data_IF_382741741789
#
_entry.id   IF_382741741789
#
_cell.length_a   1.000
_cell.length_b   1.000
_cell.length_c   1.000
_cell.angle_alpha   90.00
_cell.angle_beta   90.00
_cell.angle_gamma   90.00
#
_symmetry.space_group_name_H-M   'P 1'
#
loop_
_entity.id
_entity.type
_entity.pdbx_description
1 polymer ?
#
# COMPACT_ATOMS: atom_id res chain seq x y z
N UNK A 1 14.26 -4.70 -3.94
CA UNK A 1 12.70 -5.12 -3.59
C UNK A 1 12.62 -6.95 -3.71
N UNK A 2 12.18 -7.38 -2.97
CA UNK A 2 11.97 -9.01 -3.68
C UNK A 2 10.17 -9.06 -2.97
N UNK A 3 9.47 -10.18 -3.31
CA UNK A 3 7.79 -10.27 -3.48
C UNK A 3 7.61 -11.52 -4.22
N UNK A 4 6.80 -12.12 -4.28
CA UNK A 4 5.93 -13.11 -4.24
C UNK A 4 5.31 -12.66 -5.56
N UNK A 5 5.64 -13.34 -7.10
CA UNK A 5 4.68 -12.51 -8.26
C UNK A 5 3.53 -13.96 -8.78
N UNK A 6 2.30 -13.25 -9.30
CA UNK A 6 2.41 -14.42 -10.09
C UNK A 6 2.49 -14.73 -11.20
N UNK A 7 2.50 -15.86 -11.71
CA UNK A 7 2.59 -16.32 -13.06
C UNK A 7 1.52 -16.83 -13.66
N UNK A 8 0.73 -16.76 -14.83
CA UNK A 8 -0.63 -17.15 -15.78
C UNK A 8 -0.16 -16.91 -17.33
N UNK A 9 -0.38 -18.43 -17.91
CA UNK A 9 -0.28 -18.89 -19.44
C UNK A 9 1.14 -17.97 -19.91
N UNK A 10 2.32 -18.11 -19.18
CA UNK A 10 3.71 -17.62 -19.78
C UNK A 10 3.97 -16.33 -19.09
N UNK A 11 2.50 -15.68 -18.52
CA UNK A 11 3.48 -13.70 -18.15
C UNK A 11 3.78 -13.98 -16.65
N UNK A 12 4.66 -13.21 -16.27
CA UNK A 12 4.97 -12.95 -14.78
C UNK A 12 4.50 -11.95 -14.62
N UNK A 13 3.68 -11.44 -13.55
CA UNK A 13 3.73 -10.14 -12.79
C UNK A 13 5.00 -9.52 -12.31
N UNK A 14 5.00 -8.55 -12.76
CA UNK A 14 6.11 -7.30 -12.48
C UNK A 14 6.13 -6.03 -12.14
N UNK A 15 6.14 -5.43 -10.95
CA UNK A 15 6.06 -4.63 -10.94
C UNK A 15 7.57 -3.82 -10.70
N UNK A 16 7.20 -2.55 -10.61
CA UNK A 16 8.75 -1.32 -10.99
C UNK A 16 8.43 -0.05 -9.95
N UNK A 17 9.72 0.55 -9.93
CA UNK A 17 9.35 1.60 -9.26
C UNK A 17 9.54 3.00 -9.79
N UNK A 18 8.33 3.72 -9.38
CA UNK A 18 7.96 5.06 -10.44
C UNK A 18 8.37 5.93 -9.86
N UNK A 19 8.77 7.48 -10.16
CA UNK A 19 9.06 8.49 -9.73
C UNK A 19 7.62 9.30 -9.14
N UNK A 20 8.29 9.36 -7.83
CA UNK A 20 6.91 10.00 -7.18
C UNK A 20 7.07 11.73 -7.44
N UNK A 21 5.96 12.39 -7.21
CA UNK A 21 6.20 13.35 -6.93
C UNK A 21 7.01 14.45 -6.44
N UNK A 22 6.78 13.74 -5.00
CA UNK A 22 7.48 14.03 -3.89
C UNK A 22 8.37 13.28 -3.50
N UNK A 23 9.38 13.51 -2.87
CA UNK A 23 10.71 12.85 -2.48
C UNK A 23 10.18 11.60 -1.67
N UNK A 24 9.46 11.75 -0.52
CA UNK A 24 9.36 11.28 0.83
C UNK A 24 8.40 10.25 0.60
N UNK A 25 7.84 9.82 -0.27
CA UNK A 25 7.01 8.43 -1.18
C UNK A 25 7.79 7.96 -2.24
N UNK A 26 7.32 6.27 -1.81
CA UNK A 26 7.56 5.52 -3.47
C UNK A 26 6.39 4.66 -3.50
N UNK A 27 6.06 4.92 -5.05
CA UNK A 27 5.36 4.33 -5.98
C UNK A 27 5.46 2.82 -6.58
N UNK A 28 4.68 1.77 -6.72
CA UNK A 28 5.33 0.77 -7.42
C UNK A 28 4.11 0.77 -8.28
N UNK A 29 4.39 0.20 -9.57
CA UNK A 29 3.53 0.52 -10.73
C UNK A 29 3.37 -1.16 -10.60
N UNK A 30 2.50 -1.33 -11.83
CA UNK A 30 2.93 -2.59 -13.09
C UNK A 30 3.56 -2.37 -13.98
N UNK A 31 4.75 -3.00 -14.13
CA UNK A 31 5.35 -3.43 -15.48
C UNK A 31 4.38 -4.27 -16.29
N UNK A 32 4.35 -5.64 -15.98
CA UNK A 32 4.18 -6.40 -16.02
C UNK A 32 3.18 -6.88 -15.57
N UNK A 33 1.51 -7.84 -15.96
CA UNK A 33 0.70 -8.26 -15.13
C UNK A 33 -0.17 -9.79 -16.03
N UNK A 34 0.58 -10.67 -15.15
CA UNK A 34 -0.21 -12.16 -15.22
C UNK A 34 -2.27 -12.23 -15.62
N UNK A 35 -2.77 -11.09 -15.20
CA UNK A 35 -3.71 -11.07 -15.30
C UNK A 35 -4.33 -10.37 -16.11
N UNK A 36 -4.97 -8.83 -15.64
CA UNK A 36 -5.46 -7.86 -16.50
C UNK A 36 -5.39 -6.29 -15.97
N UNK A 37 -4.52 -6.42 -15.33
CA UNK A 37 -3.58 -5.19 -14.93
C UNK A 37 -2.98 -4.13 -16.02
N UNK A 38 -3.25 -2.92 -16.41
CA UNK A 38 -2.14 -2.46 -17.48
C UNK A 38 -0.90 -1.73 -16.65
N UNK A 39 -0.03 -1.72 -17.64
CA UNK A 39 1.29 -1.45 -17.58
C UNK A 39 0.95 0.05 -17.04
N UNK A 40 1.50 0.43 -15.87
CA UNK A 40 1.23 1.65 -14.89
C UNK A 40 0.26 1.70 -14.15
N UNK A 41 -0.51 0.83 -13.87
CA UNK A 41 -1.54 1.17 -13.24
C UNK A 41 -0.56 0.84 -11.89
N UNK A 42 -1.27 1.14 -10.47
CA UNK A 42 -0.87 1.78 -9.17
C UNK A 42 -1.29 0.24 -8.47
N UNK A 43 0.28 -0.31 -7.68
CA UNK A 43 -0.26 -1.52 -7.03
C UNK A 43 0.33 -1.41 -5.52
N UNK A 44 1.03 -0.32 -5.42
CA UNK A 44 1.75 -0.05 -3.78
C UNK A 44 2.11 1.19 -4.14
N UNK A 45 1.56 1.88 -2.99
CA UNK A 45 2.21 3.17 -2.29
C UNK A 45 2.92 2.87 -1.10
N UNK A 46 4.14 3.99 -0.93
CA UNK A 46 5.01 3.10 0.38
C UNK A 46 5.24 4.71 0.72
N UNK A 47 5.27 4.69 2.18
CA UNK A 47 5.57 5.93 3.13
C UNK A 47 6.37 6.00 3.96
N UNK A 48 6.74 6.78 5.13
CA UNK A 48 7.45 6.36 6.32
C UNK A 48 6.23 5.96 7.11
N UNK A 49 6.77 4.98 8.40
CA UNK A 49 5.45 4.93 9.33
C UNK A 49 6.15 5.55 10.47
N UNK A 50 5.09 6.16 11.18
CA UNK A 50 5.37 6.47 12.61
C UNK A 50 5.56 5.62 13.82
N UNK A 51 6.67 5.69 14.24
CA UNK A 51 6.88 4.54 15.37
C UNK A 51 6.28 4.87 16.73
N UNK A 52 5.64 4.26 17.42
CA UNK A 52 4.74 4.25 18.47
C UNK A 52 3.43 4.02 17.93
N UNK A 53 3.20 4.84 16.86
CA UNK A 53 1.46 5.43 15.85
C UNK A 53 1.34 4.57 15.20
N UNK A 54 0.98 3.52 15.08
CA UNK A 54 0.36 2.61 13.89
C UNK A 54 -0.68 3.35 13.29
N UNK A 55 -0.44 3.46 11.59
CA UNK A 55 -0.86 3.75 10.80
C UNK A 55 -1.62 5.79 10.95
N UNK A 56 -0.16 6.16 11.04
CA UNK A 56 -0.38 7.74 11.51
C UNK A 56 0.48 8.48 10.24
N UNK A 57 1.71 7.40 9.73
CA UNK A 57 2.27 7.72 8.48
C UNK A 57 0.73 7.48 7.13
N UNK A 58 0.62 6.16 7.15
CA UNK A 58 -0.84 6.04 6.34
C UNK A 58 -1.63 7.00 6.55
N UNK A 59 -1.85 7.89 7.95
CA UNK A 59 -2.97 9.10 7.98
C UNK A 59 -2.48 10.20 6.90
N UNK A 60 -1.86 10.58 7.67
CA UNK A 60 -0.75 11.79 7.06
C UNK A 60 -0.72 11.86 5.67
N UNK A 61 -0.30 10.87 4.76
CA UNK A 61 -0.53 10.26 3.63
C UNK A 61 -1.77 10.29 3.38
N UNK A 62 -2.55 10.30 3.15
CA UNK A 62 -4.23 10.22 2.76
C UNK A 62 -4.76 11.22 2.92
N UNK A 63 -4.29 12.33 4.12
CA UNK A 63 -4.71 13.48 4.46
C UNK A 63 -4.29 14.70 3.50
N UNK A 64 -2.66 14.69 3.11
CA UNK A 64 -2.16 15.15 2.31
C UNK A 64 -2.43 15.08 0.58
N UNK A 65 -3.08 14.09 0.33
CA UNK A 65 -4.16 14.10 -0.91
C UNK A 65 -5.51 15.00 -1.13
N UNK A 66 -5.81 15.64 0.09
CA UNK A 66 -6.76 16.41 0.14
C UNK A 66 -6.46 17.84 -0.36
N UNK A 67 -7.46 18.38 -1.38
CA UNK A 67 -7.56 20.10 -1.29
C UNK A 67 -8.03 20.32 -0.70
N UNK A 68 -8.87 20.13 0.03
CA UNK A 68 -9.36 20.71 1.40
C UNK A 68 -9.37 19.70 2.80
N UNK A 69 -8.73 20.57 3.58
CA UNK A 69 -8.06 20.29 4.90
C UNK A 69 -9.30 20.42 5.79
N UNK A 70 -10.45 20.82 5.40
CA UNK A 70 -11.83 20.23 6.68
C UNK A 70 -12.03 19.10 6.50
N UNK A 71 -12.31 18.54 5.38
CA UNK A 71 -12.02 16.84 4.90
C UNK A 71 -11.09 15.89 5.58
N UNK A 72 -9.86 15.90 5.38
CA UNK A 72 -8.85 15.53 5.82
C UNK A 72 -9.06 15.49 7.02
N UNK A 73 -9.58 16.23 8.05
CA UNK A 73 -9.77 16.09 9.40
C UNK A 73 -10.10 14.99 9.97
N UNK A 74 -11.26 14.50 9.28
CA UNK A 74 -12.53 13.63 9.91
C UNK A 74 -11.92 12.12 9.16
N UNK A 75 -10.57 12.01 8.65
CA UNK A 75 -9.93 11.04 8.30
C UNK A 75 -9.30 10.03 9.57
N UNK A 76 -9.52 8.72 9.64
CA UNK A 76 -9.06 8.16 10.80
C UNK A 76 -7.98 7.03 10.63
N UNK A 77 -7.02 6.55 10.81
CA UNK A 77 -6.48 4.95 10.51
C UNK A 77 -6.90 4.16 11.76
N UNK A 78 -7.70 2.93 11.16
CA UNK A 78 -7.93 1.80 12.20
C UNK A 78 -7.44 0.67 11.12
N UNK A 79 -7.97 -0.46 12.71
CA UNK A 79 -8.15 -1.94 11.74
C UNK A 79 -8.72 -1.93 10.97
N UNK A 80 -8.65 -2.71 9.58
CA UNK A 80 -9.50 -3.02 8.43
C UNK A 80 -11.02 -3.83 8.94
N UNK A 81 -10.73 -4.78 9.97
CA UNK A 81 -11.74 -6.12 10.26
C UNK A 81 -12.22 -6.34 8.99
N UNK A 82 -11.39 -6.88 7.81
CA UNK A 82 -12.63 -7.70 7.18
C UNK A 82 -12.46 -8.76 6.98
N UNK A 83 -13.45 -9.57 6.87
CA UNK A 83 -12.99 -10.84 6.20
C UNK A 83 -11.87 -11.80 5.32
N UNK A 84 -11.07 -12.56 5.62
CA UNK A 84 -10.01 -12.72 4.77
C UNK A 84 -9.18 -11.95 4.53
N UNK A 85 -9.10 -10.75 4.89
CA UNK A 85 -7.84 -10.11 4.87
C UNK A 85 -6.55 -9.99 5.99
N UNK A 86 -5.59 -9.84 5.55
CA UNK A 86 -4.41 -9.65 7.14
C UNK A 86 -5.24 -9.28 7.68
N UNK A 87 -4.83 -9.69 9.24
CA UNK A 87 -4.84 -9.01 10.49
C UNK A 87 -4.37 -7.90 11.10
N UNK A 88 -3.06 -7.49 10.31
CA UNK A 88 -2.79 -6.63 10.34
C UNK A 88 -3.00 -5.12 9.76
N UNK A 89 -4.24 -5.89 8.78
CA UNK A 89 -4.34 -4.79 7.94
C UNK A 89 -5.16 -3.33 8.23
N UNK A 90 -4.71 -2.37 7.73
CA UNK A 90 -5.15 -0.77 8.11
C UNK A 90 -6.42 -0.40 6.83
N UNK A 91 -7.34 0.46 7.55
CA UNK A 91 -8.03 1.51 6.35
C UNK A 91 -7.81 2.71 7.14
N UNK A 92 -7.57 3.81 5.84
CA UNK A 92 -8.05 5.41 6.51
C UNK A 92 -9.48 5.35 6.25
N UNK A 93 -10.10 5.60 7.45
CA UNK A 93 -11.57 5.98 6.88
C UNK A 93 -11.96 6.88 7.63
N UNK A 94 -13.37 7.80 7.62
CA UNK A 94 -14.33 8.54 8.26
C UNK A 94 -14.21 7.43 9.49
N UNK A 95 -14.90 8.70 10.59
CA UNK A 95 -15.05 8.11 12.21
C UNK A 95 -16.13 7.43 12.06
N UNK A 96 -16.06 6.27 12.63
CA UNK A 96 -17.35 5.52 13.09
C UNK A 96 -18.47 5.72 13.26
N UNK A 97 -20.15 6.00 12.48
CA UNK A 97 -20.59 6.25 11.99
C UNK A 97 -21.11 6.95 10.73
N UNK A 98 -20.17 7.02 9.82
CA UNK A 98 -19.89 7.84 8.28
C UNK A 98 -20.17 6.74 7.75
N UNK A 99 -21.29 7.10 6.74
CA UNK A 99 -21.34 5.85 5.45
C UNK A 99 -19.78 5.47 4.94
N UNK A 100 -19.73 4.64 5.09
CA UNK A 100 -18.20 3.75 4.73
C UNK A 100 -18.20 3.97 2.82
N UNK A 101 -17.19 4.38 2.74
CA UNK A 101 -17.27 4.33 0.75
C UNK A 101 -15.80 5.56 0.41
N UNK A 102 -14.70 5.51 0.26
CA UNK A 102 -14.26 6.46 -0.36
C UNK A 102 -13.94 7.71 0.09
N UNK A 103 -14.91 7.71 1.40
CA UNK A 103 -14.49 9.32 1.97
C UNK A 103 -13.55 10.12 2.41
N UNK A 104 -12.56 9.19 2.52
CA UNK A 104 -11.12 9.56 2.99
C UNK A 104 -10.38 9.50 1.84
N UNK A 105 -10.77 9.59 0.39
CA UNK A 105 -9.94 9.24 -0.31
C UNK A 105 -9.25 7.75 -1.04
N UNK A 106 -8.89 7.48 -1.95
CA UNK A 106 -9.07 6.09 -2.66
C UNK A 106 -7.91 5.41 -1.65
N UNK A 107 -7.92 5.91 -0.40
CA UNK A 107 -6.91 4.89 0.08
C UNK A 107 -7.80 4.60 0.99
N UNK A 108 -8.49 4.87 1.39
CA UNK A 108 -9.86 4.19 2.59
C UNK A 108 -10.84 2.96 2.23
N UNK A 109 -11.26 2.22 2.90
CA UNK A 109 -12.64 0.84 2.91
C UNK A 109 -13.23 1.37 1.10
N UNK A 110 -12.90 0.20 0.21
CA UNK A 110 -14.07 0.06 -0.78
C UNK A 110 -14.35 -0.56 -0.66
N UNK A 111 -16.02 -1.24 -0.61
CA UNK A 111 -16.64 -2.44 -1.06
C UNK A 111 -15.94 -3.30 -2.18
N UNK A 112 -15.72 -4.51 -1.96
CA UNK A 112 -15.42 -5.43 -3.47
C UNK A 112 -14.08 -4.86 -3.52
N UNK A 113 -13.32 -4.30 -3.08
CA UNK A 113 -11.89 -3.99 -3.58
C UNK A 113 -10.98 -4.38 -2.27
N UNK A 114 -9.92 -5.41 -2.74
CA UNK A 114 -9.47 -5.25 -1.57
C UNK A 114 -8.26 -4.65 -2.31
N UNK A 115 -7.92 -3.64 -1.26
CA UNK A 115 -7.09 -2.36 -0.97
C UNK A 115 -6.70 -1.97 0.66
N UNK A 116 -5.56 -2.00 1.09
CA UNK A 116 -5.57 -1.83 2.46
C UNK A 116 -4.16 -1.42 2.40
N UNK A 117 -3.90 -0.60 4.05
CA UNK A 117 -2.17 -0.73 4.62
C UNK A 117 -1.91 -1.51 5.32
N UNK A 118 -0.71 -1.95 5.26
CA UNK A 118 0.04 -2.47 6.28
C UNK A 118 1.55 -2.15 6.85
N UNK A 119 1.75 -2.34 8.01
CA UNK A 119 3.38 -1.43 7.87
C UNK A 119 3.83 -2.29 8.60
N UNK A 120 5.17 -2.36 8.14
CA UNK A 120 6.70 -3.51 8.31
C UNK A 120 7.77 -2.30 7.41
N UNK A 121 8.63 -2.77 8.08
CA UNK A 121 10.14 -2.41 7.78
C UNK A 121 10.43 -0.93 7.95
N UNK A 122 9.79 -0.50 8.73
CA UNK A 122 9.84 0.72 9.18
C UNK A 122 8.64 1.91 7.96
N UNK A 123 8.00 1.30 7.05
CA UNK A 123 7.28 2.05 6.24
C UNK A 123 5.88 1.42 6.23
N UNK A 124 4.99 1.95 6.10
CA UNK A 124 3.43 2.32 5.33
C UNK A 124 3.13 1.78 4.28
N UNK A 125 2.79 0.52 4.00
CA UNK A 125 1.89 0.00 2.62
C UNK A 125 0.94 0.11 1.95
N UNK A 126 0.23 0.80 1.30
CA UNK A 126 -0.78 0.66 0.76
C UNK A 126 -0.69 -0.03 -0.18
N UNK A 127 -1.78 -1.17 -0.22
CA UNK A 127 -1.86 -2.14 -1.63
C UNK A 127 -2.74 -2.44 -2.22
N UNK A 128 -3.12 -1.89 -3.30
CA UNK A 128 -4.08 -1.96 -4.10
C UNK A 128 -4.55 -3.08 -5.12
N UNK A 129 -5.02 -4.03 -4.90
CA UNK A 129 -5.26 -5.23 -4.90
C UNK A 129 -6.41 -4.92 -5.74
N UNK A 130 -6.09 -5.57 -7.36
CA UNK A 130 -7.74 -5.66 -8.16
C UNK A 130 -8.56 -7.08 -7.36
N UNK A 131 -9.85 -6.48 -8.30
CA UNK A 131 -10.94 -7.80 -7.84
C UNK A 131 -10.43 -9.04 -8.09
N UNK A 132 -10.56 -10.21 -7.13
CA UNK A 132 -10.42 -11.35 -7.48
C UNK A 132 -9.18 -11.65 -6.87
N UNK A 133 -8.27 -12.85 -7.68
CA UNK A 133 -6.55 -12.90 -6.75
C UNK A 133 -5.72 -12.17 -7.39
N UNK A 134 -5.07 -12.02 -5.85
CA UNK A 134 -3.67 -10.56 -5.66
C UNK A 134 -2.73 -11.43 -6.72
N UNK A 135 -2.19 -10.27 -7.55
CA UNK A 135 -1.26 -10.60 -9.12
C UNK A 135 0.26 -10.46 -8.10
N UNK A 136 0.35 -10.59 -6.86
CA UNK A 136 1.67 -10.16 -5.97
C UNK A 136 0.45 -10.62 -4.67
N UNK A 137 1.88 -10.98 -3.75
CA UNK A 137 1.32 -11.14 -2.38
C UNK A 137 1.63 -10.09 -1.49
N UNK A 138 0.92 -9.65 -1.23
CA UNK A 138 1.70 -8.35 0.07
C UNK A 138 2.55 -8.63 1.39
N UNK A 139 2.26 -9.75 1.88
CA UNK A 139 3.25 -10.67 2.98
C UNK A 139 4.00 -11.13 2.57
N UNK A 140 5.01 -11.27 1.59
CA UNK A 140 6.08 -11.13 0.69
C UNK A 140 6.71 -10.24 0.53
N UNK A 141 6.57 -9.13 0.28
CA UNK A 141 7.22 -7.88 0.28
C UNK A 141 8.47 -7.53 1.52
N UNK A 142 9.72 -7.41 0.70
CA UNK A 142 11.22 -7.17 1.28
C UNK A 142 11.63 -6.21 0.51
N UNK A 143 11.63 -5.04 1.33
CA UNK A 143 12.80 -4.24 0.94
C UNK A 143 14.22 -4.87 1.53
N UNK A 144 15.08 -4.60 0.67
CA UNK A 144 16.63 -5.15 0.26
C UNK A 144 17.38 -3.78 0.22
N UNK A 145 18.67 -3.17 0.77
CA UNK A 145 19.65 -2.43 0.44
C UNK A 145 20.41 -3.23 0.84
N UNK A 146 21.83 -2.41 -0.49
CA UNK A 146 23.00 -2.96 -0.46
C UNK A 146 23.64 -2.07 1.07
N UNK A 147 24.22 -3.03 1.89
CA UNK A 147 25.14 -2.20 2.85
C UNK A 147 26.91 -2.11 2.15
N UNK A 148 26.77 -1.07 2.34
CA UNK A 148 28.18 -1.10 1.71
C UNK A 148 29.42 -1.00 2.32
N UNK A 149 29.43 -1.02 3.97
CA UNK A 149 30.39 -1.29 4.65
C UNK A 149 30.32 -3.00 4.69
N UNK A 150 29.17 -3.48 5.03
CA UNK A 150 29.24 -5.06 5.35
C UNK A 150 29.60 -5.88 3.45
N UNK A 151 29.37 -5.17 2.52
CA UNK A 151 29.49 -5.76 0.81
C UNK A 151 28.16 -6.70 0.84
N UNK A 152 27.22 -6.32 1.48
CA UNK A 152 26.24 -7.78 1.40
C UNK A 152 24.91 -6.85 0.88
N UNK A 153 23.81 -7.44 0.77
CA UNK A 153 22.25 -6.92 0.40
C UNK A 153 22.41 -7.51 1.98
N UNK A 154 21.42 -6.46 2.21
CA UNK A 154 20.68 -6.43 3.75
C UNK A 154 19.21 -6.47 3.67
N UNK A 155 18.43 -6.78 4.03
CA UNK A 155 16.87 -6.34 4.42
C UNK A 155 16.78 -5.04 5.01
N UNK A 156 16.15 -4.34 4.60
CA UNK A 156 16.10 -3.35 5.40
C UNK A 156 15.15 -3.06 6.49
N UNK A 157 15.99 -2.55 7.54
CA UNK A 157 15.11 -3.00 9.05
C UNK A 157 13.84 -2.18 8.91
#
# INVERSE_FOLDING_TARGET
MLYRALQCAGKVTSLVWSASTNSENAQLKYRTSALRHKAGDLAAVITGMEEGNPGAGALAFARATFDDPGQAVRCVARKADVADWPADALVIDAWPGTPAGGACGPFGYQPGTPAYWREFQHQSWFFQLGPGHPEFDPGSFTLITWDGQASRWSRVQ
#
